data_IF_635924821007
#
_entry.id   IF_635924821007
#
_cell.length_a   1.000
_cell.length_b   1.000
_cell.length_c   1.000
_cell.angle_alpha   90.00
_cell.angle_beta   90.00
_cell.angle_gamma   90.00
#
_symmetry.space_group_name_H-M   'P 1'
#
loop_
_entity.id
_entity.type
_entity.pdbx_description
1 polymer ?
#
# COMPACT_ATOMS: atom_id res chain seq x y z
N UNK A 1 11.97 3.04 6.25
CA UNK A 1 11.18 2.16 4.78
C UNK A 1 10.15 3.06 4.57
N UNK A 2 10.85 4.19 3.94
CA UNK A 2 10.06 5.27 3.72
C UNK A 2 8.87 5.59 3.63
N UNK A 3 7.84 5.14 2.12
CA UNK A 3 6.71 5.26 2.30
C UNK A 3 5.81 3.81 2.27
N UNK A 4 6.86 2.61 2.68
CA UNK A 4 6.14 1.04 3.12
C UNK A 4 6.31 1.17 4.51
N UNK A 5 6.72 2.06 5.59
CA UNK A 5 6.60 2.24 6.74
C UNK A 5 5.54 2.16 7.82
N UNK A 6 4.25 2.48 6.86
CA UNK A 6 2.79 1.74 7.47
C UNK A 6 2.57 0.05 7.40
N UNK A 7 2.72 -0.37 6.42
CA UNK A 7 2.97 -1.40 5.94
C UNK A 7 3.74 -2.58 6.70
N UNK A 8 5.13 -1.92 6.94
CA UNK A 8 6.35 -2.71 7.72
C UNK A 8 5.74 -2.54 9.12
N UNK A 9 5.07 -1.24 9.89
CA UNK A 9 4.95 -1.32 11.15
C UNK A 9 3.44 -2.86 11.40
N UNK A 10 2.79 -2.39 10.54
CA UNK A 10 1.45 -3.53 10.66
C UNK A 10 2.09 -5.06 10.59
N UNK A 11 2.78 -5.08 9.36
CA UNK A 11 3.79 -6.76 9.31
C UNK A 11 4.28 -7.03 10.48
N UNK A 12 4.80 -6.06 10.92
CA UNK A 12 6.11 -6.33 12.06
C UNK A 12 5.09 -6.67 13.45
N UNK A 13 3.73 -5.95 13.07
CA UNK A 13 2.94 -6.29 14.56
C UNK A 13 2.10 -7.27 14.33
N UNK A 14 2.10 -7.75 13.43
CA UNK A 14 1.33 -9.38 13.27
C UNK A 14 2.25 -10.23 13.94
N UNK A 15 3.39 -10.21 13.13
CA UNK A 15 4.79 -11.33 13.83
C UNK A 15 5.12 -10.90 14.90
N UNK A 16 4.54 -10.60 15.62
CA UNK A 16 4.94 -9.86 17.19
C UNK A 16 3.55 -11.07 17.90
N UNK A 17 2.54 -10.58 17.16
CA UNK A 17 1.44 -11.62 17.88
C UNK A 17 1.33 -12.88 17.37
N UNK A 18 1.78 -13.14 15.88
CA UNK A 18 1.93 -14.55 15.66
C UNK A 18 3.00 -15.36 16.51
N UNK A 19 3.79 -14.84 17.03
CA UNK A 19 5.27 -15.63 18.13
C UNK A 19 4.61 -15.74 19.27
N UNK A 20 3.48 -14.78 19.91
CA UNK A 20 2.61 -14.90 21.25
C UNK A 20 3.35 -14.55 22.06
N UNK A 21 3.93 -12.94 21.78
CA UNK A 21 4.76 -11.88 22.45
C UNK A 21 3.84 -10.50 22.75
N UNK A 22 2.93 -10.50 21.94
CA UNK A 22 1.53 -9.48 22.74
C UNK A 22 0.24 -10.65 22.17
N UNK A 23 -0.82 -9.96 22.54
CA UNK A 23 -2.10 -9.94 22.29
C UNK A 23 -2.80 -9.21 21.31
N UNK A 24 -2.36 -7.87 21.85
CA UNK A 24 -2.86 -6.44 21.47
C UNK A 24 -1.63 -5.45 20.61
N UNK A 25 -1.44 -5.02 19.55
CA UNK A 25 -0.67 -4.40 19.01
C UNK A 25 -1.46 -3.02 18.31
N UNK A 26 -1.09 -2.28 18.73
CA UNK A 26 -1.47 -0.73 18.34
C UNK A 26 -0.06 0.05 16.84
N UNK A 27 -0.61 -0.48 15.76
CA UNK A 27 0.23 0.41 14.64
C UNK A 27 -0.33 1.11 13.83
N UNK A 28 0.61 1.42 12.59
CA UNK A 28 0.54 2.02 11.76
C UNK A 28 1.44 2.91 11.23
N UNK A 29 1.41 4.56 10.57
CA UNK A 29 2.06 5.09 10.43
C UNK A 29 1.70 6.92 10.27
N UNK A 30 2.16 7.85 10.67
CA UNK A 30 2.04 9.10 10.45
C UNK A 30 2.78 9.80 9.81
N UNK A 31 2.48 11.15 8.97
CA UNK A 31 3.47 11.85 7.99
C UNK A 31 2.87 12.80 8.16
N UNK A 32 4.00 14.27 8.18
CA UNK A 32 3.45 15.60 8.40
C UNK A 32 4.75 16.57 7.41
N UNK A 33 4.86 16.14 6.27
CA UNK A 33 6.33 15.62 5.43
C UNK A 33 6.19 17.52 4.56
N UNK A 34 4.83 18.24 4.28
CA UNK A 34 4.95 19.46 3.45
C UNK A 34 5.18 20.71 4.35
N UNK A 35 6.38 20.59 4.46
CA UNK A 35 7.25 21.40 5.11
C UNK A 35 8.96 22.12 3.99
N UNK A 36 9.26 23.68 3.91
CA UNK A 36 9.83 23.76 2.84
C UNK A 36 11.21 22.94 2.42
N UNK A 37 11.54 22.39 3.66
CA UNK A 37 12.73 21.43 3.56
C UNK A 37 12.03 20.00 2.55
N UNK A 38 11.00 19.26 2.87
CA UNK A 38 10.76 18.04 2.30
C UNK A 38 10.23 18.56 1.35
N UNK A 39 9.34 19.37 0.81
CA UNK A 39 8.49 19.49 -0.69
C UNK A 39 9.76 20.19 -1.26
N UNK A 40 10.49 20.63 -1.40
CA UNK A 40 11.90 21.41 -1.87
C UNK A 40 12.74 20.10 -2.03
N UNK A 41 12.54 19.08 -1.37
CA UNK A 41 13.60 18.10 -2.06
C UNK A 41 12.76 16.45 -2.76
N UNK A 42 11.36 16.90 -2.74
CA UNK A 42 10.72 16.02 -3.87
C UNK A 42 10.68 17.22 -5.30
N UNK A 43 10.61 18.11 -5.08
CA UNK A 43 10.48 19.15 -6.37
C UNK A 43 12.20 19.03 -6.86
N UNK A 44 13.21 18.67 -6.24
CA UNK A 44 14.68 18.79 -6.63
C UNK A 44 14.44 17.00 -6.99
N UNK A 45 14.35 16.20 -6.30
CA UNK A 45 13.88 14.83 -6.97
C UNK A 45 12.99 14.87 -8.45
N UNK A 46 12.40 15.87 -8.94
CA UNK A 46 10.93 15.98 -9.79
C UNK A 46 10.49 14.83 -10.03
N UNK A 47 9.45 14.37 -8.88
CA UNK A 47 8.66 13.57 -8.35
C UNK A 47 7.47 13.77 -8.14
N UNK A 48 7.28 14.82 -7.96
CA UNK A 48 5.89 15.32 -7.84
C UNK A 48 5.18 16.21 -9.22
N UNK A 49 3.49 15.86 -9.23
CA UNK A 49 2.76 16.19 -10.27
C UNK A 49 3.43 17.78 -10.57
N UNK A 50 3.30 18.17 -11.98
CA UNK A 50 3.11 19.92 -12.21
C UNK A 50 2.37 20.44 -12.68
N UNK A 51 1.23 19.46 -12.36
CA UNK A 51 -0.73 20.00 -12.98
C UNK A 51 -0.79 20.95 -11.72
N UNK A 52 -0.68 22.20 -11.73
CA UNK A 52 -0.75 22.90 -10.77
C UNK A 52 -2.34 24.10 -11.68
N UNK A 53 -2.82 24.06 -12.85
CA UNK A 53 -4.05 24.17 -13.46
C UNK A 53 -4.93 23.60 -13.01
N UNK A 54 -4.61 22.47 -13.01
CA UNK A 54 -6.34 21.43 -12.77
C UNK A 54 -5.72 20.69 -11.16
N UNK A 55 -5.77 21.05 -10.28
CA UNK A 55 -5.09 20.47 -9.14
C UNK A 55 -5.93 19.43 -8.38
N UNK A 56 -7.37 19.03 -8.89
CA UNK A 56 -8.12 18.11 -8.91
C UNK A 56 -7.75 16.83 -9.47
N UNK A 57 -6.84 17.01 -10.50
CA UNK A 57 -7.38 16.08 -11.29
C UNK A 57 -5.08 15.23 -11.82
N UNK A 58 -4.60 16.16 -11.17
CA UNK A 58 -2.96 15.53 -10.58
C UNK A 58 -2.58 15.11 -10.22
N UNK A 59 -3.59 13.98 -9.02
CA UNK A 59 -3.40 12.38 -8.52
C UNK A 59 -4.15 11.85 -9.92
N UNK A 60 -3.52 11.19 -10.59
CA UNK A 60 -4.18 10.33 -11.52
C UNK A 60 -3.29 9.05 -11.49
N UNK A 61 -3.03 7.79 -10.97
CA UNK A 61 -2.19 6.66 -10.85
C UNK A 61 -2.82 5.65 -11.68
N UNK A 62 -1.98 5.19 -12.50
CA UNK A 62 -2.46 4.66 -13.91
C UNK A 62 -2.40 5.26 -14.97
N UNK A 63 -2.84 6.43 -15.24
CA UNK A 63 -3.55 7.00 -16.26
C UNK A 63 -2.10 7.28 -17.35
N UNK A 64 -2.34 7.81 -18.10
CA UNK A 64 -1.66 7.88 -19.32
C UNK A 64 -0.72 9.53 -19.52
N UNK A 65 -1.62 9.98 -19.12
CA UNK A 65 -0.95 11.47 -18.88
C UNK A 65 -0.74 11.68 -17.22
N UNK A 66 -0.23 10.70 -16.47
CA UNK A 66 0.35 10.92 -14.74
C UNK A 66 2.03 11.34 -15.41
N UNK A 67 1.67 12.38 -14.16
CA UNK A 67 3.11 13.40 -14.30
C UNK A 67 4.16 13.36 -12.90
N UNK A 68 3.58 12.73 -11.97
CA UNK A 68 4.01 12.64 -10.83
C UNK A 68 2.98 12.45 -9.77
N UNK A 69 4.00 12.36 -7.91
CA UNK A 69 2.59 12.30 -7.05
C UNK A 69 2.16 13.40 -7.03
N UNK A 70 0.77 13.45 -6.08
CA UNK A 70 0.81 14.28 -5.06
C UNK A 70 0.89 13.91 -3.49
N UNK A 71 1.57 14.74 -2.75
CA UNK A 71 2.10 15.08 -1.25
C UNK A 71 0.41 14.97 -0.59
N UNK A 72 1.15 14.50 0.33
CA UNK A 72 -0.21 14.20 1.35
C UNK A 72 -0.01 14.47 2.45
N UNK A 73 -0.56 14.82 4.02
CA UNK A 73 -0.37 14.50 5.00
C UNK A 73 -1.43 13.91 6.08
N UNK A 74 -1.17 13.19 6.81
CA UNK A 74 -2.08 12.64 7.77
C UNK A 74 -1.55 11.21 8.44
N UNK A 75 -2.76 10.44 9.18
CA UNK A 75 -2.17 9.37 10.10
C UNK A 75 -3.54 8.53 9.67
N UNK A 76 -2.86 7.03 9.51
CA UNK A 76 -3.41 5.71 9.60
C UNK A 76 -2.75 4.59 10.72
N UNK A 77 -3.88 4.44 11.65
CA UNK A 77 -3.43 3.64 12.84
C UNK A 77 -4.53 2.54 12.62
N UNK A 78 -4.16 1.06 13.25
CA UNK A 78 -5.09 -0.10 13.33
C UNK A 78 -4.52 -0.51 14.59
N UNK A 79 -5.70 -1.51 15.07
CA UNK A 79 -5.89 -2.01 16.29
C UNK A 79 -5.43 -4.07 16.09
N UNK A 80 -4.79 -4.93 15.70
CA UNK A 80 -4.91 -5.71 15.07
C UNK A 80 -4.13 -6.90 16.82
N UNK A 81 -5.51 -7.77 16.48
CA UNK A 81 -6.15 -8.27 18.25
C UNK A 81 -5.80 -10.00 17.79
N UNK A 82 -5.65 -10.71 18.86
CA UNK A 82 -5.10 -12.35 18.57
C UNK A 82 -6.33 -12.34 18.08
N UNK A 83 -6.69 -12.99 17.11
CA UNK A 83 -8.52 -13.65 16.58
C UNK A 83 -9.19 -14.32 17.42
N UNK A 84 -8.75 -15.38 18.25
CA UNK A 84 -9.24 -16.34 19.64
C UNK A 84 -9.96 -15.09 20.74
N UNK A 85 -9.11 -14.72 20.76
CA UNK A 85 -9.44 -13.39 22.19
C UNK A 85 -10.38 -12.66 21.71
N UNK A 86 -10.16 -11.81 20.01
CA UNK A 86 -11.13 -10.83 19.67
C UNK A 86 -12.52 -11.31 19.86
N UNK A 87 -12.74 -12.76 18.95
CA UNK A 87 -14.13 -13.63 19.21
C UNK A 87 -14.63 -13.83 20.87
N UNK A 88 -13.71 -14.17 21.48
CA UNK A 88 -13.93 -14.48 22.74
C UNK A 88 -14.33 -13.18 23.30
N UNK A 89 -14.21 -12.01 23.29
CA UNK A 89 -15.22 -10.59 23.99
C UNK A 89 -15.94 -10.05 22.82
N UNK A 90 -16.28 -10.73 21.61
CA UNK A 90 -17.52 -10.10 20.92
C UNK A 90 -16.61 -8.92 20.18
N UNK A 91 -15.70 -8.81 19.80
CA UNK A 91 -15.40 -7.47 19.49
C UNK A 91 -15.37 -7.75 18.31
N UNK A 92 -15.86 -6.18 17.67
CA UNK A 92 -15.82 -6.25 16.33
C UNK A 92 -14.42 -6.22 15.45
N UNK A 93 -15.05 -7.38 14.72
CA UNK A 93 -13.64 -7.39 13.82
C UNK A 93 -13.94 -7.16 12.06
N UNK A 94 -13.62 -6.19 11.99
CA UNK A 94 -13.12 -5.84 10.24
C UNK A 94 -13.18 -6.95 9.21
N UNK A 95 -11.53 -7.17 9.49
CA UNK A 95 -11.07 -8.06 8.66
C UNK A 95 -9.90 -9.18 9.06
N UNK A 96 -9.56 -10.20 8.85
CA UNK A 96 -8.47 -10.52 9.39
C UNK A 96 -7.38 -10.66 8.28
N UNK A 97 -5.92 -10.18 8.66
CA UNK A 97 -4.78 -9.51 8.64
C UNK A 97 -3.90 -11.46 8.54
N UNK A 98 -3.73 -11.90 7.11
CA UNK A 98 -3.29 -13.42 7.07
C UNK A 98 -1.79 -13.61 6.40
N UNK A 99 -1.50 -12.46 5.89
CA UNK A 99 -0.05 -12.41 5.35
C UNK A 99 0.46 -11.45 5.14
N UNK A 100 2.00 -11.23 5.16
CA UNK A 100 2.74 -10.30 4.96
C UNK A 100 4.08 -10.58 4.06
N UNK A 101 4.20 -9.99 3.25
CA UNK A 101 5.50 -10.03 2.84
C UNK A 101 6.57 -8.84 2.25
N UNK A 102 7.46 -8.57 2.37
CA UNK A 102 8.64 -7.95 2.45
C UNK A 102 9.77 -7.78 1.84
N UNK A 103 10.29 -7.08 0.89
CA UNK A 103 11.59 -7.17 -0.46
C UNK A 103 12.29 -5.58 -0.27
N UNK A 104 13.26 -5.54 -0.99
CA UNK A 104 14.34 -4.36 -1.33
C UNK A 104 14.65 -4.74 -2.43
N UNK A 105 14.69 -3.93 -3.50
CA UNK A 105 15.86 -3.77 -4.82
C UNK A 105 16.54 -3.95 -5.00
N UNK A 106 17.42 -2.95 -3.80
CA UNK A 106 18.89 -3.38 -4.12
C UNK A 106 19.28 -2.74 -5.22
N UNK A 107 18.31 -1.92 -6.01
CA UNK A 107 18.87 -1.58 -7.41
C UNK A 107 19.34 -0.19 -7.65
N UNK A 108 18.58 1.05 -7.51
CA UNK A 108 18.66 2.64 -7.18
C UNK A 108 18.31 3.01 -6.03
N UNK A 109 19.04 4.26 -5.33
CA UNK A 109 18.64 5.23 -4.12
C UNK A 109 17.07 5.22 -3.92
N UNK A 110 16.26 5.67 -5.48
CA UNK A 110 14.85 6.03 -5.61
C UNK A 110 14.41 5.18 -6.50
N UNK A 111 14.80 5.29 -8.00
CA UNK A 111 14.21 4.53 -8.59
C UNK A 111 14.11 3.11 -8.37
N UNK A 112 12.55 2.86 -9.07
CA UNK A 112 12.51 1.30 -8.52
C UNK A 112 12.60 0.05 -9.75
N UNK A 113 13.77 -0.91 -9.58
CA UNK A 113 13.99 -2.11 -10.74
C UNK A 113 13.00 -2.10 -11.34
N UNK A 114 13.70 -1.62 -12.71
CA UNK A 114 12.73 -1.79 -14.09
C UNK A 114 12.13 -3.09 -14.58
N UNK A 115 12.76 -4.13 -13.97
CA UNK A 115 11.68 -5.45 -14.19
C UNK A 115 10.79 -5.59 -13.09
N UNK A 116 10.90 -4.70 -12.28
CA UNK A 116 9.85 -5.26 -10.60
C UNK A 116 10.01 -6.49 -10.01
N UNK A 117 11.24 -6.60 -9.79
CA UNK A 117 11.73 -8.07 -8.70
C UNK A 117 11.10 -8.41 -7.59
N UNK A 118 11.34 -6.85 -7.32
CA UNK A 118 10.98 -6.72 -5.59
C UNK A 118 10.07 -6.47 -5.41
N UNK A 119 9.14 -6.11 -5.69
CA UNK A 119 7.41 -5.86 -5.98
C UNK A 119 6.72 -7.44 -6.21
N UNK A 120 7.79 -7.93 -7.19
CA UNK A 120 7.16 -9.49 -7.50
C UNK A 120 7.31 -10.30 -6.48
N UNK A 121 8.79 -10.62 -5.62
CA UNK A 121 9.03 -11.32 -4.69
C UNK A 121 8.04 -10.66 -3.40
N UNK A 122 7.77 -9.53 -3.37
CA UNK A 122 7.21 -9.18 -1.88
C UNK A 122 5.52 -9.59 -2.10
N UNK A 123 4.60 -9.62 -3.59
CA UNK A 123 3.74 -10.40 -3.36
C UNK A 123 3.77 -11.52 -3.38
N UNK A 124 4.57 -12.15 -3.87
CA UNK A 124 4.81 -13.71 -3.99
C UNK A 124 5.03 -14.42 -2.14
N UNK A 125 5.76 -13.60 -1.87
CA UNK A 125 6.25 -13.64 -0.37
C UNK A 125 4.67 -13.42 0.49
N UNK A 126 4.13 -12.10 0.51
CA UNK A 126 2.47 -12.30 1.04
C UNK A 126 1.68 -13.33 0.69
N UNK A 127 1.44 -13.74 -0.15
CA UNK A 127 0.53 -14.49 -0.77
C UNK A 127 1.18 -16.42 -0.46
N UNK A 128 2.30 -16.21 -0.29
CA UNK A 128 2.93 -17.21 0.65
C UNK A 128 2.88 -17.54 1.73
N UNK A 129 2.69 -16.41 2.49
CA UNK A 129 2.51 -16.41 3.75
C UNK A 129 1.30 -16.71 4.41
N UNK A 130 0.14 -15.91 3.50
CA UNK A 130 -1.00 -16.50 3.89
C UNK A 130 -1.58 -17.34 3.36
N UNK A 131 -1.14 -18.17 3.00
CA UNK A 131 -1.47 -19.79 2.09
C UNK A 131 -2.54 -19.16 0.56
N UNK A 132 -2.43 -18.07 0.06
CA UNK A 132 -3.78 -17.99 -1.10
C UNK A 132 -2.87 -18.26 -2.09
N UNK A 133 -3.72 -18.82 -3.24
CA UNK A 133 -3.60 -18.74 -4.44
C UNK A 133 -3.30 -17.51 -5.14
N UNK A 134 -3.09 -16.93 -6.38
CA UNK A 134 -3.20 -15.74 -7.07
C UNK A 134 -4.74 -15.72 -7.28
N UNK A 135 -5.51 -16.79 -7.79
CA UNK A 135 -6.48 -16.50 -8.36
C UNK A 135 -7.84 -16.37 -7.39
N UNK A 136 -7.36 -16.26 -6.61
CA UNK A 136 -8.11 -16.23 -4.76
C UNK A 136 -8.20 -14.61 -4.41
N UNK A 137 -7.11 -13.77 -4.98
CA UNK A 137 -7.82 -12.73 -4.77
C UNK A 137 -8.52 -12.09 -6.19
N UNK A 138 -9.01 -10.57 -4.90
CA UNK A 138 -10.44 -10.00 -5.47
C UNK A 138 -9.84 -8.70 -5.53
N UNK A 139 -9.10 -7.68 -5.50
CA UNK A 139 -8.70 -6.63 -5.61
C UNK A 139 -7.16 -6.59 -4.82
N UNK A 140 -6.92 -5.09 -5.35
CA UNK A 140 -5.72 -4.74 -5.28
C UNK A 140 -5.85 -3.62 -5.05
N UNK A 141 -5.51 -2.89 -3.68
CA UNK A 141 -5.01 -1.34 -3.48
C UNK A 141 -3.96 -1.36 -3.44
N UNK A 142 -3.02 -0.56 -4.77
CA UNK A 142 -1.61 -0.31 -5.27
C UNK A 142 -1.22 0.65 -4.46
N UNK A 143 0.14 0.76 -4.46
CA UNK A 143 0.78 1.81 -4.53
C UNK A 143 0.62 2.98 -5.39
N UNK A 144 0.05 2.64 -6.52
CA UNK A 144 -0.14 3.64 -7.59
C UNK A 144 0.06 4.87 -7.48
N UNK A 145 1.23 5.58 -7.59
CA UNK A 145 1.74 6.89 -7.02
C UNK A 145 1.85 7.82 -7.57
N UNK A 146 0.99 7.80 -8.91
CA UNK A 146 0.92 8.61 -10.59
C UNK A 146 1.92 8.80 -11.19
N UNK A 147 3.46 8.22 -10.58
CA UNK A 147 4.70 8.45 -11.36
C UNK A 147 4.68 7.94 -12.48
N UNK A 148 5.12 8.34 -13.37
CA UNK A 148 5.82 7.25 -14.59
C UNK A 148 6.51 6.14 -14.39
N UNK A 149 7.47 6.13 -13.72
CA UNK A 149 8.05 4.83 -13.33
C UNK A 149 7.21 3.60 -12.44
N UNK A 150 6.82 4.27 -11.23
CA UNK A 150 6.34 3.37 -10.55
C UNK A 150 4.86 2.76 -10.86
N UNK A 151 4.17 3.29 -11.42
CA UNK A 151 2.58 2.74 -12.07
C UNK A 151 3.04 1.97 -13.05
N UNK A 152 3.80 1.67 -13.79
CA UNK A 152 4.05 1.31 -14.91
C UNK A 152 5.19 -0.53 -14.43
N UNK A 153 5.84 0.02 -14.02
CA UNK A 153 6.54 -1.35 -13.15
C UNK A 153 5.77 -2.11 -12.17
N UNK A 154 4.75 -1.46 -11.44
CA UNK A 154 3.63 -2.09 -10.04
C UNK A 154 3.13 -3.35 -11.36
N UNK A 155 2.26 -2.48 -12.84
CA UNK A 155 1.55 -2.84 -13.33
C UNK A 155 2.41 -4.00 -13.88
N UNK A 156 3.50 -4.07 -14.33
CA UNK A 156 4.28 -4.97 -14.81
C UNK A 156 4.27 -6.16 -13.83
N UNK A 157 4.97 -6.25 -12.19
CA UNK A 157 4.78 -6.58 -11.71
C UNK A 157 3.59 -7.65 -11.33
N UNK A 158 2.12 -7.01 -11.09
CA UNK A 158 0.87 -7.20 -10.98
C UNK A 158 0.77 -8.54 -11.94
N UNK A 159 0.80 -8.39 -13.53
CA UNK A 159 1.14 -9.11 -13.98
C UNK A 159 1.84 -10.68 -14.24
N UNK A 160 2.99 -10.23 -13.59
CA UNK A 160 4.22 -11.30 -13.78
C UNK A 160 3.74 -12.18 -12.40
N UNK A 161 3.13 -12.10 -11.01
CA UNK A 161 2.24 -12.48 -10.37
C UNK A 161 1.33 -13.75 -10.61
N UNK A 162 0.43 -12.34 -10.85
CA UNK A 162 -1.07 -12.97 -11.40
C UNK A 162 -1.20 -13.49 -12.61
N UNK A 163 -0.55 -13.62 -13.47
CA UNK A 163 -0.82 -13.87 -14.97
C UNK A 163 -2.12 -13.91 -15.53
N UNK A 164 -2.75 -14.76 -16.12
CA UNK A 164 -3.93 -14.64 -16.59
C UNK A 164 -5.21 -13.90 -15.56
N UNK A 165 -4.64 -14.22 -14.85
CA UNK A 165 -5.97 -13.52 -13.17
C UNK A 165 -6.13 -11.92 -13.60
N UNK A 166 -4.76 -11.49 -13.86
CA UNK A 166 -4.25 -10.13 -13.83
C UNK A 166 -5.59 -9.40 -14.54
N UNK A 167 -6.11 -10.09 -15.50
CA UNK A 167 -6.55 -9.14 -16.55
C UNK A 167 -8.26 -9.24 -16.01
N UNK A 168 -8.36 -9.74 -15.23
CA UNK A 168 -9.97 -9.84 -14.24
C UNK A 168 -9.96 -8.91 -12.99
N UNK A 169 -8.60 -8.91 -11.78
CA UNK A 169 -8.52 -8.73 -10.98
C UNK A 169 -8.46 -6.88 -10.80
N UNK A 170 -9.27 -6.30 -10.31
CA UNK A 170 -9.83 -5.19 -10.25
C UNK A 170 -8.11 -4.43 -9.00
N UNK A 171 -8.11 -3.36 -10.10
CA UNK A 171 -6.68 -2.24 -9.13
C UNK A 171 -7.32 -0.92 -9.30
N UNK A 172 -6.59 -0.80 -8.32
CA UNK A 172 -6.94 0.64 -7.85
C UNK A 172 -6.03 1.34 -6.89
N UNK A 173 -5.79 2.43 -7.09
CA UNK A 173 -4.93 3.54 -5.75
C UNK A 173 -5.92 4.40 -5.14
N UNK A 174 -5.71 4.66 -3.90
CA UNK A 174 -6.39 5.31 -3.04
C UNK A 174 -5.80 6.41 -2.86
N UNK A 175 -4.25 6.56 -3.67
CA UNK A 175 -3.53 8.28 -3.77
C UNK A 175 -4.20 8.63 -4.91
N UNK A 176 -5.64 8.44 -5.60
CA UNK A 176 -6.16 8.99 -6.52
C UNK A 176 -6.65 10.29 -6.01
N UNK A 177 -7.56 9.65 -4.69
CA UNK A 177 -8.17 11.01 -3.55
C UNK A 177 -7.63 11.27 -2.61
N UNK A 178 -6.65 10.66 -1.81
CA UNK A 178 -6.06 11.84 -0.67
C UNK A 178 -4.52 12.13 -1.24
N UNK A 179 -3.94 12.07 -2.28
CA UNK A 179 -2.56 12.26 -2.35
C UNK A 179 -1.68 11.06 -1.79
N UNK A 180 -0.35 11.43 -1.90
CA UNK A 180 0.82 10.35 -1.35
C UNK A 180 1.23 10.67 0.12
N UNK A 181 1.11 9.80 1.44
CA UNK A 181 0.79 9.76 2.58
C UNK A 181 2.46 9.67 3.04
N UNK A 182 3.43 9.36 1.95
CA UNK A 182 4.61 8.73 2.09
C UNK A 182 4.19 7.67 3.15
N UNK A 183 5.11 7.88 4.55
CA UNK A 183 4.95 6.82 5.55
C UNK A 183 3.87 6.34 6.16
N UNK A 184 2.83 7.19 6.19
CA UNK A 184 1.61 7.40 6.85
C UNK A 184 0.45 6.52 5.65
N UNK A 185 0.52 6.55 4.59
CA UNK A 185 0.06 6.05 3.22
C UNK A 185 -0.35 4.90 3.62
N UNK A 186 0.67 3.54 4.00
CA UNK A 186 0.14 1.90 4.30
C UNK A 186 -1.07 2.08 5.37
N UNK A 187 -0.54 2.70 6.39
CA UNK A 187 -1.45 3.03 7.70
C UNK A 187 -3.06 3.47 7.37
N UNK A 188 -3.08 4.24 6.46
CA UNK A 188 -4.27 4.61 6.02
C UNK A 188 -4.92 4.11 5.34
N UNK A 189 -4.26 3.74 3.85
CA UNK A 189 -4.71 2.44 3.05
C UNK A 189 -5.41 0.99 3.76
N UNK A 190 -4.74 0.72 4.48
CA UNK A 190 -5.38 -0.37 5.16
C UNK A 190 -6.76 -0.19 6.32
N UNK A 191 -6.62 0.91 6.54
CA UNK A 191 -7.88 1.66 7.16
C UNK A 191 -9.35 0.99 6.28
N UNK A 192 -8.72 1.93 5.16
CA UNK A 192 -9.76 2.03 3.80
C UNK A 192 -10.29 0.46 2.81
N UNK A 193 -9.25 0.02 3.17
CA UNK A 193 -9.02 -1.58 2.45
C UNK A 193 -10.66 -2.66 3.06
N UNK A 194 -10.39 -2.92 4.56
CA UNK A 194 -12.51 -3.14 4.86
C UNK A 194 -13.02 -2.67 4.62
N UNK A 195 -13.24 -0.90 4.35
CA UNK A 195 -14.25 -0.27 3.92
C UNK A 195 -14.86 -0.22 2.11
N UNK A 196 -13.44 -0.85 1.74
CA UNK A 196 -13.91 -0.95 0.19
C UNK A 196 -15.27 -2.01 -0.02
N UNK A 197 -16.60 -1.60 -0.89
CA UNK A 197 -18.02 -2.04 -0.33
C UNK A 197 -17.66 -3.71 -0.38
N UNK A 198 -18.62 -3.49 0.92
CA UNK A 198 -19.13 -5.25 1.14
C UNK A 198 -20.12 -5.21 -0.47
N UNK A 199 -19.68 -6.31 -0.91
CA UNK A 199 -20.68 -6.22 -2.21
C UNK A 199 -21.92 -6.44 -1.60
N UNK A 200 -22.55 -5.25 -2.17
CA UNK A 200 -24.35 -5.08 -1.45
C UNK A 200 -24.88 -6.36 -1.97
N UNK A 201 -24.68 -7.26 -1.43
CA UNK A 201 -25.46 -8.68 -1.41
C UNK A 201 -25.82 -9.41 -0.44
N UNK A 202 -26.46 -8.90 0.88
CA UNK A 202 -27.33 -9.64 1.88
C UNK A 202 -27.68 -8.06 2.41
#
# INVERSE_FOLDING_TARGET
TACATGNHAIGDALRIIQRDEADVMVCGGTEAAITPTGFGGFCALKALSLRNDEPEKASRPFDKDRDGFVMGEGAGVVVLEEMERAVKRNAPIYCELIGYGMSGDAYHMTAPDPEGDGAVRCMAASLKDAGVKPTDVGYINAHGTSTLYNDRIETLAIKKVFGTHAKKLPVSSTKSVMGHLLGAAGGVEENLGPAWPRAQGE
#
